data_IF_238417310903
#
_entry.id   IF_238417310903
#
_cell.length_a   1.000
_cell.length_b   1.000
_cell.length_c   1.000
_cell.angle_alpha   90.00
_cell.angle_beta   90.00
_cell.angle_gamma   90.00
#
_symmetry.space_group_name_H-M   'P 1'
#
loop_
_entity.id
_entity.type
_entity.pdbx_description
1 polymer ?
#
# COMPACT_ATOMS: atom_id res chain seq x y z
N UNK A 1 -11.12 -10.42 23.55
CA UNK A 1 -10.39 -10.24 22.75
C UNK A 1 -11.26 -9.71 21.64
N UNK A 2 -11.08 -8.71 20.65
CA UNK A 2 -11.77 -8.39 19.63
C UNK A 2 -10.97 -8.75 18.62
N UNK A 3 -11.95 -9.69 18.10
CA UNK A 3 -11.65 -10.24 16.27
C UNK A 3 -12.08 -9.26 15.40
N UNK A 4 -11.02 -7.63 14.79
CA UNK A 4 -11.97 -6.85 14.30
C UNK A 4 -11.23 -7.46 12.23
N UNK A 5 -12.36 -7.64 11.66
CA UNK A 5 -12.20 -7.87 10.37
C UNK A 5 -12.04 -6.76 10.28
N UNK A 6 -10.35 -6.42 9.41
CA UNK A 6 -10.68 -5.11 8.88
C UNK A 6 -11.12 -3.76 8.48
N UNK A 7 -11.45 -2.87 9.44
CA UNK A 7 -12.37 -2.11 9.20
C UNK A 7 -12.40 -1.04 8.00
N UNK A 8 -13.59 -0.71 7.42
CA UNK A 8 -13.65 -0.19 6.17
C UNK A 8 -12.48 1.09 6.32
N UNK A 9 -12.36 1.67 7.61
CA UNK A 9 -11.91 2.75 7.61
C UNK A 9 -9.99 2.56 7.08
N UNK A 10 -9.60 1.29 6.75
CA UNK A 10 -8.12 1.25 6.69
C UNK A 10 -8.21 1.54 4.92
N UNK A 11 -8.78 1.75 4.21
CA UNK A 11 -9.54 1.31 2.57
C UNK A 11 -9.01 2.50 1.64
N UNK A 12 -9.00 2.81 0.94
CA UNK A 12 -9.90 3.45 -0.44
C UNK A 12 -10.64 2.86 -1.18
N UNK A 13 -11.80 2.95 -1.41
CA UNK A 13 -12.68 2.92 -1.54
C UNK A 13 -13.58 3.52 -3.25
N UNK A 14 -13.32 4.75 -2.76
CA UNK A 14 -13.94 5.48 -4.11
C UNK A 14 -12.75 5.88 -5.11
N UNK A 15 -12.94 6.08 -6.29
CA UNK A 15 -12.60 6.89 -6.71
C UNK A 15 -12.01 8.19 -7.28
N UNK A 16 -11.99 9.02 -6.32
CA UNK A 16 -11.83 10.01 -6.32
C UNK A 16 -10.50 10.07 -5.08
N UNK A 17 -10.50 9.21 -4.43
CA UNK A 17 -9.78 9.10 -3.37
C UNK A 17 -8.42 8.25 -4.42
N UNK A 18 -8.73 7.65 -4.65
CA UNK A 18 -7.44 6.85 -5.86
C UNK A 18 -6.95 7.73 -6.83
N UNK A 19 -7.74 8.58 -7.34
CA UNK A 19 -6.94 9.63 -8.02
C UNK A 19 -6.47 10.79 -7.65
N UNK A 20 -6.58 11.27 -6.46
CA UNK A 20 -6.58 12.54 -5.60
C UNK A 20 -4.96 11.67 -5.40
N UNK A 21 -4.49 10.36 -4.38
CA UNK A 21 -3.31 9.82 -4.43
C UNK A 21 -2.69 9.61 -5.78
N UNK A 22 -2.96 9.13 -7.40
CA UNK A 22 -1.99 9.57 -8.62
C UNK A 22 -1.78 10.92 -8.52
N UNK A 23 -2.54 11.75 -8.81
CA UNK A 23 -2.56 13.30 -9.11
C UNK A 23 -1.34 14.30 -7.71
N UNK A 24 -1.58 14.05 -6.51
CA UNK A 24 -1.31 14.54 -5.66
C UNK A 24 -0.22 13.22 -4.48
N UNK A 25 0.51 12.49 -5.09
CA UNK A 25 1.44 11.44 -4.30
C UNK A 25 2.83 12.60 -4.12
N UNK A 26 2.70 12.75 -2.58
CA UNK A 26 3.94 13.05 -1.95
C UNK A 26 5.33 12.13 -1.96
N UNK A 27 4.60 10.74 -2.36
CA UNK A 27 6.01 9.65 -2.50
C UNK A 27 5.36 9.06 -3.80
N UNK A 28 6.70 8.30 -4.42
CA UNK A 28 6.45 6.98 -5.49
C UNK A 28 7.55 6.38 -5.01
N UNK A 29 7.43 4.50 -4.98
CA UNK A 29 8.47 3.91 -5.28
C UNK A 29 8.00 3.05 -6.54
N UNK A 30 8.88 2.95 -7.27
CA UNK A 30 8.35 2.18 -8.68
C UNK A 30 9.54 1.00 -8.55
N UNK A 31 8.97 -0.42 -8.90
CA UNK A 31 9.98 -0.96 -8.96
C UNK A 31 9.63 -1.94 -10.08
N UNK A 32 10.05 -3.37 -10.49
CA UNK A 32 9.63 -4.34 -11.60
C UNK A 32 8.47 -4.93 -11.31
N UNK A 33 8.46 -5.28 -10.34
CA UNK A 33 7.38 -6.03 -9.70
C UNK A 33 5.99 -5.59 -8.95
N UNK A 34 5.93 -4.09 -8.58
CA UNK A 34 4.88 -3.30 -8.13
C UNK A 34 5.27 -2.11 -7.92
N UNK A 35 4.04 -0.75 -8.07
CA UNK A 35 4.65 0.61 -7.94
C UNK A 35 3.47 1.01 -6.52
N UNK A 36 3.75 1.76 -5.66
CA UNK A 36 3.66 2.26 -4.58
C UNK A 36 3.34 3.95 -4.94
N UNK A 37 1.92 4.64 -4.36
CA UNK A 37 2.56 5.52 -4.35
C UNK A 37 1.40 6.04 -3.15
N UNK A 38 2.39 7.09 -2.21
CA UNK A 38 1.46 7.70 -0.67
C UNK A 38 1.29 9.02 -0.54
N UNK A 39 0.49 8.98 -0.56
CA UNK A 39 0.06 10.73 0.05
C UNK A 39 -0.45 10.99 1.26
N UNK A 40 0.23 12.10 1.82
CA UNK A 40 -0.28 12.30 2.99
C UNK A 40 -1.74 12.57 3.43
N UNK A 41 -2.28 11.75 4.50
CA UNK A 41 -3.77 12.22 4.64
C UNK A 41 -3.81 12.95 5.72
N UNK A 42 -4.86 13.85 6.55
CA UNK A 42 -5.52 14.63 7.55
C UNK A 42 -5.82 13.83 8.47
N UNK A 43 -6.45 12.89 7.95
CA UNK A 43 -7.19 11.70 8.81
C UNK A 43 -6.90 10.85 9.88
N UNK A 44 -7.34 9.89 10.82
CA UNK A 44 -6.78 9.91 12.04
C UNK A 44 -5.92 8.16 10.86
N UNK A 45 -6.12 7.41 10.26
CA UNK A 45 -5.86 6.12 9.93
C UNK A 45 -5.24 6.53 8.19
N UNK A 46 -4.02 5.94 8.46
CA UNK A 46 -3.62 5.55 7.18
C UNK A 46 -4.47 4.47 6.59
N UNK A 47 -4.45 4.94 5.05
CA UNK A 47 -5.82 4.00 4.21
C UNK A 47 -4.69 3.26 2.88
N UNK A 48 -5.36 2.44 2.28
CA UNK A 48 -4.65 1.06 1.52
C UNK A 48 -5.73 1.05 0.78
N UNK A 49 -5.13 1.29 -0.62
CA UNK A 49 -5.48 1.23 -1.91
C UNK A 49 -4.93 -0.07 -2.96
N UNK A 50 -5.57 -0.92 -3.69
CA UNK A 50 -4.41 -1.88 -4.15
C UNK A 50 -5.50 -2.45 -5.40
N UNK A 51 -4.57 -1.76 -6.38
CA UNK A 51 -4.79 -2.24 -7.87
C UNK A 51 -4.44 -3.56 -8.09
N UNK A 52 -4.42 -4.40 -8.91
CA UNK A 52 -4.24 -5.97 -9.58
C UNK A 52 -4.98 -6.44 -10.77
N UNK A 53 -4.07 -5.81 -12.13
CA UNK A 53 -5.28 -5.90 -13.36
C UNK A 53 -4.79 -7.37 -13.28
N UNK A 54 -5.97 -7.95 -14.40
CA UNK A 54 -6.48 -9.23 -15.09
C UNK A 54 -5.08 -9.53 -15.79
N UNK A 55 -4.24 -8.46 -16.53
CA UNK A 55 -3.57 -8.71 -17.54
C UNK A 55 -1.99 -9.15 -16.88
N UNK A 56 -1.89 -8.19 -15.48
CA UNK A 56 -0.62 -8.56 -14.34
C UNK A 56 -0.92 -10.06 -13.66
N UNK A 57 -1.95 -10.48 -13.27
CA UNK A 57 -2.10 -11.67 -12.73
C UNK A 57 -3.76 -12.24 -13.07
N UNK A 58 -3.93 -13.26 -14.36
CA UNK A 58 -4.91 -13.78 -15.15
C UNK A 58 -5.91 -14.80 -13.50
N UNK A 59 -5.11 -14.91 -12.66
CA UNK A 59 -5.88 -16.17 -12.10
C UNK A 59 -6.77 -15.17 -11.03
N UNK A 60 -7.93 -15.12 -10.42
CA UNK A 60 -8.80 -14.57 -9.86
C UNK A 60 -8.08 -14.96 -8.07
N UNK A 61 -8.17 -16.67 -8.02
CA UNK A 61 -7.49 -16.53 -6.68
C UNK A 61 -6.20 -15.81 -6.47
N UNK A 62 -4.90 -16.16 -7.35
CA UNK A 62 -3.67 -15.74 -6.71
C UNK A 62 -4.37 -14.03 -7.10
N UNK A 63 -4.58 -13.23 -7.71
CA UNK A 63 -4.82 -11.87 -6.96
C UNK A 63 -5.76 -11.52 -5.51
N UNK A 64 -6.02 -12.36 -5.48
CA UNK A 64 -7.18 -12.59 -4.04
C UNK A 64 -6.03 -12.86 -2.70
N UNK A 65 -5.24 -14.00 -3.18
CA UNK A 65 -4.00 -13.98 -2.16
C UNK A 65 -3.45 -13.08 -2.17
N UNK A 66 -2.71 -12.50 -3.59
CA UNK A 66 -1.69 -11.39 -3.49
C UNK A 66 -2.47 -9.92 -2.42
N UNK A 67 -3.77 -9.68 -2.73
CA UNK A 67 -4.14 -8.77 -2.00
C UNK A 67 -4.68 -9.15 -0.43
N UNK A 68 -4.77 -9.94 -0.56
CA UNK A 68 -4.49 -10.91 1.14
C UNK A 68 -3.02 -10.16 2.10
N UNK A 69 -2.40 -10.81 1.45
CA UNK A 69 -0.94 -10.63 2.06
C UNK A 69 -0.47 -8.95 1.89
N UNK A 70 -0.42 -8.28 0.82
CA UNK A 70 -0.77 -6.51 0.84
C UNK A 70 -1.36 -6.28 2.04
N UNK A 71 -2.69 -6.35 2.20
CA UNK A 71 -3.29 -6.27 3.18
C UNK A 71 -2.88 -6.44 4.80
N UNK A 72 -2.61 -7.58 4.93
CA UNK A 72 -1.91 -7.78 6.40
C UNK A 72 -0.21 -7.18 6.76
N UNK A 73 0.37 -7.49 5.79
CA UNK A 73 1.84 -6.97 5.56
C UNK A 73 1.29 -4.78 6.15
N UNK A 74 0.34 -4.45 5.36
CA UNK A 74 -0.03 -3.12 5.70
C UNK A 74 -0.35 -2.64 7.17
N UNK A 75 -1.30 -3.85 7.48
CA UNK A 75 -2.37 -3.59 8.64
C UNK A 75 -1.22 -4.08 9.78
N UNK A 76 -0.22 -4.47 10.07
CA UNK A 76 0.46 -5.03 10.84
C UNK A 76 1.84 -3.88 10.77
N UNK A 77 1.73 -2.93 9.79
CA UNK A 77 2.64 -1.61 10.03
C UNK A 77 2.21 -0.57 10.23
N UNK A 78 2.91 0.17 11.77
CA UNK A 78 2.54 1.32 12.61
C UNK A 78 3.12 2.14 11.51
N UNK A 79 2.07 3.53 11.07
CA UNK A 79 2.51 4.78 10.79
C UNK A 79 2.44 5.67 11.52
N UNK A 80 3.66 6.23 11.71
CA UNK A 80 3.96 7.17 12.60
C UNK A 80 3.09 8.64 12.22
N UNK A 81 2.68 8.20 10.54
CA UNK A 81 1.64 9.90 9.98
C UNK A 81 0.85 9.09 9.03
N UNK A 82 -0.50 9.66 9.09
CA UNK A 82 -1.61 9.12 8.36
C UNK A 82 -1.52 9.19 6.65
N UNK A 83 -1.15 8.38 5.83
CA UNK A 83 -1.07 8.07 4.52
C UNK A 83 -2.23 7.01 3.85
N UNK A 84 -2.48 7.90 2.85
CA UNK A 84 -3.15 7.12 1.04
C UNK A 84 -2.19 6.50 0.75
N UNK A 85 -2.03 5.27 0.61
CA UNK A 85 -1.35 4.50 -0.11
C UNK A 85 -1.92 3.64 -0.94
N UNK A 86 -1.55 4.02 -2.60
CA UNK A 86 -2.21 2.96 -3.34
C UNK A 86 -0.89 2.11 -3.73
N UNK A 87 -1.37 0.52 -3.62
CA UNK A 87 -0.19 -0.05 -4.58
C UNK A 87 -0.84 -1.16 -5.69
N UNK A 88 0.08 -0.76 -6.72
CA UNK A 88 0.07 -1.41 -7.92
C UNK A 88 0.90 -2.39 -8.15
N UNK A 89 -0.05 -3.72 -8.35
CA UNK A 89 0.44 -5.18 -8.53
C UNK A 89 1.51 -4.99 -10.12
N UNK A 90 2.61 -4.88 -10.21
CA UNK A 90 2.94 -5.53 -12.01
C UNK A 90 3.33 -6.59 -12.41
N UNK A 91 3.65 -7.06 -13.52
CA UNK A 91 3.44 -8.16 -14.34
C UNK A 91 5.13 -9.26 -13.50
N UNK A 92 4.57 -10.60 -13.28
CA UNK A 92 4.86 -11.86 -12.58
C UNK A 92 5.50 -11.42 -11.16
N UNK A 93 4.64 -10.38 -10.29
CA UNK A 93 4.53 -10.23 -8.72
C UNK A 93 4.29 -11.82 -7.73
N UNK A 94 3.53 -12.50 -8.41
CA UNK A 94 2.97 -13.64 -7.92
C UNK A 94 3.93 -14.99 -8.03
N UNK A 95 4.78 -14.55 -9.26
CA UNK A 95 5.99 -15.57 -9.41
C UNK A 95 7.00 -15.51 -7.85
N UNK A 96 6.64 -14.59 -6.96
CA UNK A 96 7.57 -14.36 -6.11
C UNK A 96 6.99 -15.60 -5.39
N UNK A 97 7.76 -16.04 -4.43
CA UNK A 97 7.67 -17.21 -3.46
C UNK A 97 6.93 -16.21 -2.11
N UNK A 98 5.52 -16.73 -1.35
CA UNK A 98 4.96 -15.74 -0.48
C UNK A 98 5.86 -15.45 0.85
N UNK A 99 7.13 -15.92 0.99
CA UNK A 99 7.82 -15.35 2.24
C UNK A 99 8.92 -14.43 1.82
N UNK A 100 9.16 -14.42 0.22
CA UNK A 100 9.92 -13.61 0.32
C UNK A 100 9.06 -12.26 -0.46
N UNK A 101 7.94 -12.63 -1.16
CA UNK A 101 7.12 -11.16 -1.39
C UNK A 101 6.25 -10.92 0.42
N UNK A 102 6.18 -11.45 1.32
CA UNK A 102 5.82 -10.96 2.16
C UNK A 102 7.17 -10.08 2.82
N UNK A 103 8.44 -10.61 2.81
CA UNK A 103 9.33 -9.80 3.11
C UNK A 103 9.78 -8.85 2.39
N UNK A 104 9.48 -8.55 1.12
CA UNK A 104 9.34 -7.61 -0.07
C UNK A 104 8.58 -5.94 0.75
N UNK A 105 7.49 -6.77 0.77
CA UNK A 105 6.21 -6.22 1.39
C UNK A 105 6.68 -5.15 2.61
N UNK A 106 6.53 -5.78 3.70
CA UNK A 106 7.35 -5.10 5.26
C UNK A 106 8.50 -4.53 4.92
N UNK A 107 9.70 -4.51 4.07
CA UNK A 107 10.72 -3.94 3.82
C UNK A 107 10.48 -2.39 3.12
N UNK A 108 9.33 -2.70 2.05
CA UNK A 108 8.96 -1.56 1.36
C UNK A 108 8.31 -0.94 2.43
N UNK A 109 7.17 -1.09 3.12
CA UNK A 109 6.74 -0.12 4.29
C UNK A 109 7.23 0.17 4.91
N UNK A 110 8.56 -0.23 5.75
CA UNK A 110 9.78 0.22 6.57
C UNK A 110 10.32 1.52 5.94
N UNK A 111 10.50 1.39 4.42
CA UNK A 111 11.10 2.37 3.50
C UNK A 111 10.32 3.41 3.22
N UNK A 112 8.47 3.63 3.10
CA UNK A 112 7.94 4.03 2.99
C UNK A 112 7.74 5.03 4.22
N UNK A 113 7.79 4.02 5.55
CA UNK A 113 7.54 5.44 6.86
C UNK A 113 8.68 6.40 6.86
N UNK A 114 9.51 5.40 6.53
CA UNK A 114 11.31 6.55 6.87
C UNK A 114 11.15 7.64 6.15
N UNK A 115 10.38 7.66 4.62
CA UNK A 115 10.56 8.49 3.68
C UNK A 115 9.41 9.98 3.68
N UNK A 116 8.44 9.12 4.86
CA UNK A 116 7.12 9.93 5.47
C UNK A 116 7.84 10.78 6.28
N UNK A 117 8.77 10.23 8.06
CA UNK A 117 9.20 11.06 8.65
C UNK A 117 9.93 12.53 7.74
N UNK A 118 10.77 11.97 7.08
CA UNK A 118 11.77 12.96 6.18
C UNK A 118 11.27 14.03 5.85
N UNK A 119 10.20 13.54 5.18
CA UNK A 119 9.59 14.86 4.12
C UNK A 119 8.16 15.66 5.42
N UNK A 120 7.54 15.04 6.29
CA UNK A 120 7.10 15.42 7.69
C UNK A 120 8.12 17.28 7.83
N UNK A 121 9.51 16.39 8.43
CA UNK A 121 10.09 17.73 9.04
C UNK A 121 10.43 18.74 8.56
N UNK A 122 10.65 18.22 6.82
CA UNK A 122 10.58 19.24 5.98
C UNK A 122 9.60 20.36 5.44
N UNK A 123 8.68 19.62 5.78
CA UNK A 123 7.52 20.53 5.77
C UNK A 123 6.84 21.06 6.72
N UNK A 124 7.73 21.12 7.98
CA UNK A 124 7.19 22.09 9.09
C UNK A 124 8.58 23.29 9.45
N UNK A 125 8.98 23.89 8.10
CA UNK A 125 9.73 24.59 8.45
C UNK A 125 9.52 25.73 6.87
#
# INVERSE_FOLDING_TARGET
>A
MSNTFSTKANRLLKSSEFQAVFENNNFKHQSKKHLILGKFNEGPQSRLGIIVSKKNVRLATKRNQLKRIVRETFRKTEFTTSVDVVFLAQKGIIDIPVVDLTNLLNSTWLNLQKKLEIKNEKSGH
#
